data_IF_246187581013
#
_entry.id   IF_246187581013
#
_cell.length_a   1.000
_cell.length_b   1.000
_cell.length_c   1.000
_cell.angle_alpha   90.00
_cell.angle_beta   90.00
_cell.angle_gamma   90.00
#
_symmetry.space_group_name_H-M   'P 1'
#
loop_
_entity.id
_entity.type
_entity.pdbx_description
1 polymer ?
#
# COMPACT_ATOMS: atom_id res chain seq x y z
N UNK A 1 21.24 19.22 16.52
CA UNK A 1 19.95 18.77 15.42
C UNK A 1 19.82 18.10 13.84
N UNK A 2 20.11 16.75 14.08
CA UNK A 2 20.30 16.75 12.76
C UNK A 2 19.02 16.38 11.94
N UNK A 3 19.48 17.06 10.67
CA UNK A 3 18.52 16.76 9.58
C UNK A 3 18.78 15.60 9.03
N UNK A 4 17.83 14.74 8.55
CA UNK A 4 17.40 13.61 8.31
C UNK A 4 17.31 14.11 6.86
N UNK A 5 17.84 13.71 5.80
CA UNK A 5 18.20 14.08 4.71
C UNK A 5 17.50 12.74 4.10
N UNK A 6 16.36 12.72 3.46
CA UNK A 6 15.57 12.11 3.12
C UNK A 6 16.27 11.65 1.70
N UNK A 7 17.04 10.68 1.54
CA UNK A 7 17.13 10.70 0.47
C UNK A 7 15.93 9.76 -0.11
N UNK A 8 15.76 10.38 -1.85
CA UNK A 8 15.16 9.79 -2.72
C UNK A 8 15.82 8.47 -2.89
N UNK A 9 15.76 7.51 -2.38
CA UNK A 9 16.72 5.86 -2.84
C UNK A 9 15.17 5.44 -3.57
N UNK A 10 15.25 5.34 -5.37
CA UNK A 10 14.86 4.68 -5.69
C UNK A 10 14.02 3.02 -6.00
N UNK A 11 13.32 3.09 -4.79
CA UNK A 11 13.53 2.19 -3.63
C UNK A 11 12.01 1.52 -4.05
N UNK A 12 10.75 2.74 -4.33
CA UNK A 12 9.16 2.49 -4.80
C UNK A 12 9.27 3.03 -5.93
N UNK A 13 8.07 1.92 -6.29
CA UNK A 13 7.69 2.53 -7.81
C UNK A 13 6.92 3.85 -7.84
N UNK A 14 7.22 4.19 -9.51
CA UNK A 14 6.61 5.36 -9.33
C UNK A 14 4.73 5.25 -9.74
N UNK A 15 4.33 5.42 -8.53
CA UNK A 15 2.66 4.95 -8.95
C UNK A 15 2.02 6.50 -8.30
N UNK A 16 2.05 6.86 -10.13
CA UNK A 16 1.28 8.40 -9.50
C UNK A 16 -0.07 8.71 -8.86
N UNK A 17 -0.58 8.44 -7.58
CA UNK A 17 -2.17 8.33 -7.42
C UNK A 17 -1.82 9.25 -6.30
N UNK A 18 -2.83 9.87 -5.95
CA UNK A 18 -3.42 10.82 -4.34
C UNK A 18 -3.57 10.01 -3.35
N UNK A 19 -2.88 9.10 -2.27
CA UNK A 19 -3.10 8.53 -1.71
C UNK A 19 -3.80 9.37 -0.27
N UNK A 20 -4.18 8.34 0.52
CA UNK A 20 -4.68 8.77 1.74
C UNK A 20 -3.70 7.85 2.99
N UNK A 21 -3.88 6.67 2.83
CA UNK A 21 -3.17 6.33 4.37
C UNK A 21 -2.46 5.18 3.74
N UNK A 22 -1.34 4.77 4.54
CA UNK A 22 -0.25 3.86 4.21
C UNK A 22 -0.33 2.81 5.25
N UNK A 23 -0.35 1.58 5.34
CA UNK A 23 -0.03 0.43 6.44
C UNK A 23 0.96 -0.73 5.99
N UNK A 24 1.68 -0.91 6.73
CA UNK A 24 2.89 -2.04 6.64
C UNK A 24 2.07 -3.32 7.32
N UNK A 25 2.57 -4.68 6.74
CA UNK A 25 2.08 -5.61 7.25
C UNK A 25 3.29 -6.98 6.30
N UNK A 26 3.11 -8.04 6.79
CA UNK A 26 4.16 -9.04 5.96
C UNK A 26 3.11 -9.93 5.34
N UNK A 27 2.02 -9.59 4.44
CA UNK A 27 0.93 -10.40 4.03
C UNK A 27 1.45 -11.36 3.14
N UNK A 28 2.35 -11.87 2.62
CA UNK A 28 2.91 -12.85 1.60
C UNK A 28 3.60 -14.06 2.48
N UNK A 29 3.96 -13.49 4.05
CA UNK A 29 4.12 -14.39 4.62
C UNK A 29 6.08 -14.85 4.22
N UNK A 30 6.94 -14.27 3.76
CA UNK A 30 7.92 -14.12 3.29
C UNK A 30 8.96 -13.44 4.45
N UNK A 31 8.77 -12.70 5.37
CA UNK A 31 9.18 -12.53 6.69
C UNK A 31 9.72 -10.98 6.29
N UNK A 32 9.24 -10.13 5.86
CA UNK A 32 9.33 -9.03 5.44
C UNK A 32 8.38 -8.13 5.36
N UNK A 33 8.21 -6.66 5.77
CA UNK A 33 7.03 -6.10 5.82
C UNK A 33 6.85 -5.36 4.18
N UNK A 34 5.94 -5.16 3.90
CA UNK A 34 5.32 -5.06 2.95
C UNK A 34 4.75 -3.49 2.71
N UNK A 35 3.87 -2.96 1.73
CA UNK A 35 3.36 -1.86 2.15
C UNK A 35 1.75 -1.95 1.50
N UNK A 36 0.78 -1.61 2.33
CA UNK A 36 -0.45 -1.19 1.13
C UNK A 36 -0.70 0.40 1.70
N UNK A 37 -1.51 0.66 0.54
CA UNK A 37 -1.51 2.39 -0.09
C UNK A 37 -2.57 1.97 -0.26
N UNK A 38 -3.78 2.83 0.20
CA UNK A 38 -4.97 3.29 -0.29
C UNK A 38 -5.11 4.87 -0.75
N UNK A 39 -5.80 4.64 -2.23
CA UNK A 39 -6.31 6.05 -2.96
C UNK A 39 -7.43 6.41 -2.57
N UNK A 40 -7.56 7.84 -2.09
CA UNK A 40 -8.68 8.65 -2.16
C UNK A 40 -8.90 9.61 -3.24
N UNK A 41 -8.60 9.90 -3.90
CA UNK A 41 -8.56 10.71 -4.88
C UNK A 41 -8.34 10.74 -6.52
N UNK A 42 -9.25 11.09 -7.48
CA UNK A 42 -8.80 10.99 -8.85
C UNK A 42 -8.76 12.70 -9.11
N UNK A 43 -7.92 13.43 -9.59
CA UNK A 43 -8.07 15.12 -9.39
C UNK A 43 -9.37 15.28 -10.95
N UNK A 44 -10.17 16.04 -10.51
CA UNK A 44 -11.25 16.45 -11.35
C UNK A 44 -12.17 15.16 -11.74
N UNK A 45 -12.61 13.92 -10.91
CA UNK A 45 -13.05 13.07 -10.86
C UNK A 45 -13.81 12.66 -9.56
N UNK A 46 -14.28 13.24 -8.85
CA UNK A 46 -15.24 13.58 -7.62
C UNK A 46 -16.01 11.92 -7.56
N UNK A 47 -16.28 10.84 -6.61
CA UNK A 47 -16.95 9.64 -6.31
C UNK A 47 -16.39 8.46 -6.92
N UNK A 48 -14.99 8.95 -8.18
CA UNK A 48 -14.46 7.57 -8.86
C UNK A 48 -13.34 6.98 -7.93
N UNK A 49 -13.73 5.79 -8.03
CA UNK A 49 -12.63 4.99 -7.26
C UNK A 49 -11.57 4.80 -7.45
N UNK A 50 -10.37 5.46 -6.91
CA UNK A 50 -8.91 5.70 -7.37
C UNK A 50 -8.68 4.33 -6.94
N UNK A 51 -7.03 4.19 -7.74
CA UNK A 51 -6.48 2.90 -7.52
C UNK A 51 -5.93 2.72 -6.29
N UNK A 52 -5.42 1.92 -6.17
CA UNK A 52 -4.85 1.05 -4.19
C UNK A 52 -4.19 0.42 -4.79
N UNK A 53 -2.59 0.33 -3.65
CA UNK A 53 -1.50 -0.79 -4.46
C UNK A 53 -0.98 -1.73 -3.18
N UNK A 54 -0.96 -2.82 -3.41
CA UNK A 54 -0.03 -3.16 -2.36
C UNK A 54 1.68 -3.06 -3.33
N UNK A 55 2.13 -2.64 -2.32
CA UNK A 55 3.40 -3.05 -2.74
C UNK A 55 4.50 -4.70 -1.92
N UNK A 56 5.03 -5.40 -2.72
CA UNK A 56 5.83 -6.44 -1.95
C UNK A 56 6.81 -5.63 -1.82
N UNK A 57 8.00 -6.04 -0.99
CA UNK A 57 9.41 -6.03 -0.53
C UNK A 57 10.10 -7.09 -0.43
N UNK A 58 11.68 -6.68 -1.16
CA UNK A 58 12.03 -7.79 -1.14
C UNK A 58 13.25 -8.38 -0.15
N UNK A 59 12.90 -7.95 0.72
CA UNK A 59 14.17 -7.82 2.14
C UNK A 59 14.83 -7.02 2.30
N UNK A 60 15.19 -6.06 1.14
CA UNK A 60 16.19 -4.98 0.82
C UNK A 60 15.91 -3.61 0.75
N UNK A 61 14.45 -3.25 1.30
CA UNK A 61 13.38 -2.29 0.70
C UNK A 61 13.24 -1.58 -0.47
N UNK A 62 13.48 -2.31 -1.51
CA UNK A 62 13.29 -2.22 -2.85
C UNK A 62 11.96 -3.04 -2.85
N UNK A 63 11.12 -2.24 -2.92
CA UNK A 63 9.44 -2.11 -3.19
C UNK A 63 9.07 -2.54 -5.15
N UNK A 64 8.06 -3.40 -5.13
CA UNK A 64 7.18 -3.61 -6.56
C UNK A 64 6.14 -3.67 -6.52
N UNK A 65 5.19 -3.04 -7.47
CA UNK A 65 3.45 -3.56 -7.51
C UNK A 65 3.35 -4.69 -7.74
N UNK A 66 2.85 -5.38 -6.62
CA UNK A 66 2.18 -6.74 -6.79
C UNK A 66 0.33 -6.88 -7.18
N UNK A 67 0.95 -7.08 -9.03
CA UNK A 67 -0.17 -6.99 -9.70
C UNK A 67 -0.66 -8.47 -8.97
N UNK A 68 -0.80 -9.40 -8.67
CA UNK A 68 -1.47 -10.75 -8.16
C UNK A 68 -2.39 -9.88 -7.35
N UNK A 69 -2.56 -9.48 -6.07
CA UNK A 69 -3.09 -8.83 -4.78
C UNK A 69 -3.72 -7.44 -5.02
N UNK A 70 -3.08 -6.64 -6.30
CA UNK A 70 -3.62 -5.77 -6.27
C UNK A 70 -5.31 -5.98 -7.25
N UNK A 71 -5.91 -6.69 -5.91
CA UNK A 71 -7.31 -6.57 -6.53
C UNK A 71 -7.54 -5.63 -7.49
N UNK A 72 -9.34 -5.92 -8.31
CA UNK A 72 -9.86 -5.37 -8.90
C UNK A 72 -10.13 -3.52 -7.89
N UNK A 73 -9.55 -2.59 -8.55
CA UNK A 73 -9.23 -1.13 -8.64
C UNK A 73 -10.51 -0.28 -7.92
N UNK A 74 -11.45 -1.27 -7.27
CA UNK A 74 -12.43 -0.54 -6.80
C UNK A 74 -13.11 -0.49 -5.57
N UNK A 75 -12.34 -0.16 -4.83
CA UNK A 75 -12.30 0.16 -3.15
C UNK A 75 -13.00 1.05 -2.34
N UNK A 76 -13.24 2.28 -3.44
CA UNK A 76 -13.72 3.56 -3.13
C UNK A 76 -12.88 4.39 -3.54
N UNK A 77 -12.95 5.40 -1.55
CA UNK A 77 -12.29 6.25 -1.37
C UNK A 77 -11.85 5.75 -0.27
N UNK A 78 -10.84 5.36 -0.02
CA UNK A 78 -9.92 5.07 1.32
C UNK A 78 -9.77 6.28 1.94
N UNK A 79 -9.82 5.98 3.46
CA UNK A 79 -9.87 7.11 4.19
C UNK A 79 -9.14 6.40 5.84
N UNK A 80 -8.96 4.63 5.89
CA UNK A 80 -8.04 4.53 6.73
C UNK A 80 -7.93 2.62 6.37
N UNK A 81 -7.16 2.28 6.64
CA UNK A 81 -6.97 0.57 6.69
C UNK A 81 -5.99 0.10 7.35
N UNK A 82 -6.75 -1.10 8.46
CA UNK A 82 -5.75 -1.96 9.61
C UNK A 82 -5.75 -3.09 9.17
N UNK A 83 -4.78 -3.80 9.24
CA UNK A 83 -4.37 -5.23 9.53
C UNK A 83 -5.09 -6.28 10.90
N UNK A 84 -6.02 -7.23 10.47
CA UNK A 84 -6.83 -7.32 11.51
C UNK A 84 -7.13 -8.88 11.26
N UNK A 85 -7.15 -9.97 11.97
CA UNK A 85 -7.81 -11.11 11.72
C UNK A 85 -9.24 -11.54 11.69
N UNK A 86 -9.79 -10.87 10.78
CA UNK A 86 -10.83 -10.84 10.49
C UNK A 86 -11.70 -12.16 10.76
N UNK A 87 -11.41 -12.78 9.71
CA UNK A 87 -12.13 -14.84 9.94
C UNK A 87 -11.18 -15.37 10.52
N UNK A 88 -10.74 -15.13 11.48
CA UNK A 88 -9.77 -15.70 12.63
C UNK A 88 -9.00 -17.07 12.43
N UNK A 89 -8.62 -16.84 10.87
CA UNK A 89 -7.61 -17.47 10.43
C UNK A 89 -6.13 -17.88 10.92
N UNK A 90 -5.80 -16.97 11.60
CA UNK A 90 -4.28 -16.48 12.23
C UNK A 90 -3.57 -15.77 11.35
N UNK A 91 -4.12 -15.42 10.22
CA UNK A 91 -3.32 -14.28 9.15
C UNK A 91 -4.12 -12.87 9.51
N UNK A 92 -3.52 -11.79 8.92
CA UNK A 92 -4.53 -11.04 9.01
C UNK A 92 -4.62 -10.22 7.23
N UNK A 93 -6.16 -9.92 7.78
CA UNK A 93 -6.55 -9.79 6.81
C UNK A 93 -6.76 -8.04 6.45
N UNK A 94 -6.81 -7.48 5.23
CA UNK A 94 -7.23 -5.85 4.77
C UNK A 94 -8.44 -6.09 3.85
#
# INVERSE_FOLDING_TARGET
MGKQKLRKKDNLPDIGQHGSVVTSYDYDNDGDNDLFIGGRVISGKYGYSPKSYFLNNNGKGIFSVDSVNSFSNDYGMITDAIWDDIDNDGLKDL
#
